data_IF_474201159433
#
_entry.id   IF_474201159433
#
_cell.length_a   1.000
_cell.length_b   1.000
_cell.length_c   1.000
_cell.angle_alpha   90.00
_cell.angle_beta   90.00
_cell.angle_gamma   90.00
#
_symmetry.space_group_name_H-M   'P 1'
#
loop_
_entity.id
_entity.type
_entity.pdbx_description
1 polymer ?
#
# COMPACT_ATOMS: atom_id res chain seq x y z
N UNK A 1 55.02 58.49 -9.22
CA UNK A 1 54.93 58.08 -8.14
C UNK A 1 53.35 57.51 -8.11
N UNK A 2 53.54 56.06 -7.83
CA UNK A 2 52.44 55.22 -6.93
C UNK A 2 51.01 54.79 -6.76
N UNK A 3 50.15 54.57 -7.03
CA UNK A 3 49.26 53.46 -6.78
C UNK A 3 47.82 54.46 -6.40
N UNK A 4 46.57 53.77 -6.60
CA UNK A 4 45.70 52.91 -6.11
C UNK A 4 44.89 52.40 -6.94
N UNK A 5 44.25 51.24 -7.11
CA UNK A 5 43.22 51.11 -7.50
C UNK A 5 42.30 50.92 -6.73
N UNK A 6 40.59 50.79 -6.91
CA UNK A 6 39.41 50.84 -6.90
C UNK A 6 39.28 49.75 -7.29
N UNK A 7 39.01 48.28 -6.32
CA UNK A 7 38.19 47.23 -6.54
C UNK A 7 36.89 47.32 -5.95
N UNK A 8 36.21 47.33 -6.72
CA UNK A 8 34.60 47.26 -6.54
C UNK A 8 34.17 46.51 -7.30
N UNK A 9 33.08 45.23 -6.27
CA UNK A 9 32.84 44.12 -6.12
C UNK A 9 32.05 43.70 -7.72
N UNK A 10 32.81 42.48 -8.04
CA UNK A 10 31.74 41.29 -8.67
C UNK A 10 30.46 41.66 -8.20
N UNK A 11 29.74 41.82 -9.29
CA UNK A 11 28.28 41.06 -9.53
C UNK A 11 28.16 39.85 -9.35
N UNK A 12 28.33 39.08 -8.32
CA UNK A 12 27.71 37.75 -7.80
C UNK A 12 26.88 37.19 -8.91
N UNK A 13 26.84 36.65 -9.60
CA UNK A 13 25.87 36.13 -10.75
C UNK A 13 24.90 35.63 -10.26
N UNK A 14 23.82 36.23 -9.88
CA UNK A 14 22.57 35.70 -9.14
C UNK A 14 22.15 34.37 -9.24
N UNK A 15 22.43 33.65 -10.48
CA UNK A 15 22.32 32.45 -10.92
C UNK A 15 23.32 31.82 -10.37
N UNK A 16 24.63 31.58 -9.95
CA UNK A 16 25.52 31.18 -9.73
C UNK A 16 24.99 30.92 -8.08
N UNK A 17 24.45 31.65 -7.98
CA UNK A 17 23.94 31.74 -6.00
C UNK A 17 22.63 30.48 -6.13
N UNK A 18 21.74 31.22 -7.39
CA UNK A 18 20.94 30.05 -6.95
C UNK A 18 20.97 28.23 -7.60
N UNK A 19 22.09 28.57 -8.32
CA UNK A 19 22.30 27.22 -8.83
C UNK A 19 23.01 26.21 -7.32
N UNK A 20 23.72 26.85 -6.70
CA UNK A 20 24.24 26.39 -5.70
C UNK A 20 23.02 26.00 -5.18
N UNK A 21 22.25 26.96 -4.63
CA UNK A 21 20.94 26.56 -3.42
C UNK A 21 19.91 25.41 -4.06
N UNK A 22 19.93 25.09 -5.37
CA UNK A 22 18.91 24.46 -6.46
C UNK A 22 19.77 22.74 -6.11
N UNK A 23 21.55 22.98 -6.02
CA UNK A 23 22.36 21.69 -5.91
C UNK A 23 22.24 21.45 -4.39
N UNK A 24 21.96 22.32 -3.39
CA UNK A 24 21.97 21.97 -1.95
C UNK A 24 20.70 21.47 -1.83
N UNK A 25 19.45 21.92 -2.32
CA UNK A 25 18.46 20.99 -2.09
C UNK A 25 18.40 20.09 -2.98
N UNK A 26 18.61 19.68 -3.99
CA UNK A 26 18.62 18.39 -4.55
C UNK A 26 19.75 17.44 -4.23
N UNK A 27 20.91 17.69 -3.60
CA UNK A 27 21.63 16.61 -2.78
C UNK A 27 21.08 16.20 -1.51
N UNK A 28 20.04 17.62 -0.49
CA UNK A 28 19.72 17.03 0.59
C UNK A 28 18.54 15.97 0.59
N UNK A 29 17.48 16.48 -0.65
CA UNK A 29 16.68 15.82 -1.31
C UNK A 29 16.96 14.39 -1.46
N UNK A 30 18.02 14.08 -2.20
CA UNK A 30 18.56 12.95 -2.82
C UNK A 30 18.87 12.19 -1.41
N UNK A 31 19.43 12.66 -0.48
CA UNK A 31 19.74 12.04 1.09
C UNK A 31 18.45 11.62 1.54
N UNK A 32 17.60 12.29 1.66
CA UNK A 32 16.64 11.99 2.41
C UNK A 32 15.61 10.84 1.54
N UNK A 33 15.64 10.88 0.38
CA UNK A 33 15.07 10.09 -0.54
C UNK A 33 15.69 8.53 -0.53
N UNK A 34 16.77 8.67 -0.52
CA UNK A 34 17.87 7.90 -0.66
C UNK A 34 17.17 6.68 0.72
N UNK A 35 17.82 7.66 1.73
CA UNK A 35 17.40 6.09 3.31
C UNK A 35 15.92 6.13 3.21
N UNK A 36 14.92 7.11 3.03
CA UNK A 36 13.46 6.38 2.64
C UNK A 36 13.24 5.73 2.11
N UNK A 37 13.54 5.35 1.05
CA UNK A 37 13.48 4.45 -0.43
C UNK A 37 13.69 3.35 0.33
N UNK A 38 15.11 2.82 1.40
CA UNK A 38 15.24 2.05 1.88
C UNK A 38 14.32 1.44 2.95
N UNK A 39 14.42 2.19 3.77
CA UNK A 39 13.01 2.09 5.24
C UNK A 39 11.91 1.24 4.24
N UNK A 40 11.10 2.14 3.28
CA UNK A 40 10.05 1.06 2.80
C UNK A 40 9.77 0.20 1.77
N UNK A 41 11.35 0.20 1.33
CA UNK A 41 11.35 -1.08 0.46
C UNK A 41 11.79 -2.01 1.93
N UNK A 42 12.44 -2.39 2.57
CA UNK A 42 12.51 -3.05 3.80
C UNK A 42 11.12 -3.88 4.01
N UNK A 43 10.19 -2.35 4.52
CA UNK A 43 8.85 -2.72 5.10
C UNK A 43 8.03 -3.16 4.22
N UNK A 44 8.10 -2.83 2.87
CA UNK A 44 7.43 -3.36 2.01
C UNK A 44 7.82 -5.27 1.41
N UNK A 45 9.23 -5.60 1.70
CA UNK A 45 9.66 -6.77 1.63
C UNK A 45 8.46 -7.56 2.55
N UNK A 46 8.81 -6.99 3.75
CA UNK A 46 8.01 -8.03 4.81
C UNK A 46 6.40 -8.04 4.87
N UNK A 47 6.17 -6.81 3.99
CA UNK A 47 4.47 -6.94 4.03
C UNK A 47 4.03 -7.73 2.99
N UNK A 48 4.81 -7.71 1.63
CA UNK A 48 4.77 -8.60 0.61
C UNK A 48 4.55 -10.18 0.97
N UNK A 49 5.38 -10.45 1.93
CA UNK A 49 5.86 -11.57 2.16
C UNK A 49 4.69 -12.30 3.64
N UNK A 50 4.15 -10.98 3.83
CA UNK A 50 2.63 -11.58 4.87
C UNK A 50 1.65 -11.93 4.11
N UNK A 51 1.28 -10.94 2.92
CA UNK A 51 0.15 -10.81 2.16
C UNK A 51 0.17 -12.45 1.14
N UNK A 52 1.08 -12.72 1.10
CA UNK A 52 1.54 -13.89 0.16
C UNK A 52 1.31 -14.99 0.93
N UNK A 53 1.87 -14.93 2.50
CA UNK A 53 1.66 -16.26 3.31
C UNK A 53 -0.08 -16.07 3.81
N UNK A 54 -0.59 -15.17 3.44
CA UNK A 54 -2.16 -15.06 3.91
C UNK A 54 -2.73 -15.86 2.53
N UNK A 55 -2.00 -15.68 1.45
CA UNK A 55 -2.93 -15.92 0.31
C UNK A 55 -2.16 -17.66 0.02
N UNK A 56 -1.86 -18.27 0.37
CA UNK A 56 -1.38 -19.18 0.62
C UNK A 56 -2.33 -19.92 1.98
N UNK A 57 -2.45 -19.64 3.11
CA UNK A 57 -3.33 -19.98 4.00
C UNK A 57 -4.63 -20.03 3.61
N UNK A 58 -5.47 -19.55 2.86
CA UNK A 58 -6.67 -19.61 2.32
C UNK A 58 -6.55 -21.00 1.39
N UNK A 59 -5.27 -20.43 0.66
CA UNK A 59 -5.59 -21.85 -0.85
C UNK A 59 -5.60 -23.37 -0.27
N UNK A 60 -5.46 -23.31 1.30
CA UNK A 60 -5.63 -24.75 1.95
C UNK A 60 -7.17 -25.08 1.84
N UNK A 61 -7.66 -24.24 2.02
CA UNK A 61 -9.40 -24.52 1.99
C UNK A 61 -10.16 -24.13 0.78
N UNK A 62 -8.95 -24.03 -0.32
CA UNK A 62 -9.48 -23.79 -2.08
C UNK A 62 -10.27 -22.35 -1.89
N UNK A 63 -9.72 -21.24 -1.21
CA UNK A 63 -9.93 -19.81 -1.54
C UNK A 63 -8.98 -18.99 -2.30
N UNK A 64 -9.67 -18.77 -3.36
CA UNK A 64 -8.38 -18.43 -4.27
C UNK A 64 -8.32 -16.93 -4.10
N UNK A 65 -6.84 -16.01 -4.21
CA UNK A 65 -6.96 -14.59 -4.18
C UNK A 65 -6.02 -14.11 -5.78
N UNK A 66 -6.47 -13.04 -5.95
CA UNK A 66 -5.10 -12.34 -6.73
C UNK A 66 -4.62 -11.47 -6.03
N UNK A 67 -2.93 -11.41 -6.08
CA UNK A 67 -2.40 -10.37 -5.38
C UNK A 67 -1.68 -9.36 -6.24
N UNK A 68 -1.76 -8.15 -5.73
CA UNK A 68 -0.88 -7.09 -6.22
C UNK A 68 -0.08 -6.33 -5.80
N UNK A 69 1.27 -5.88 -6.01
CA UNK A 69 1.83 -6.39 -7.21
C UNK A 69 1.38 -7.71 -7.54
N UNK A 70 1.75 -8.20 -9.25
CA UNK A 70 1.33 -9.44 -9.30
C UNK A 70 2.62 -10.41 -8.81
N UNK A 71 2.73 -11.76 -8.27
CA UNK A 71 3.40 -12.53 -7.77
C UNK A 71 4.46 -12.99 -8.53
N UNK A 72 4.55 -12.49 -9.82
CA UNK A 72 5.65 -13.12 -11.09
C UNK A 72 6.39 -11.34 -10.78
N UNK A 73 5.54 -10.47 -10.61
CA UNK A 73 6.71 -9.35 -10.52
C UNK A 73 7.82 -9.47 -9.21
N UNK A 74 7.19 -9.78 -7.85
CA UNK A 74 8.14 -9.91 -6.85
C UNK A 74 8.94 -10.90 -6.63
N UNK A 75 8.47 -11.94 -6.82
CA UNK A 75 9.13 -13.04 -6.37
C UNK A 75 9.48 -14.61 -7.83
N UNK A 76 10.43 -15.30 -7.08
CA UNK A 76 10.65 -16.07 -7.82
C UNK A 76 10.51 -17.48 -7.02
N UNK A 77 10.78 -18.68 -8.39
CA UNK A 77 9.49 -19.75 -7.80
C UNK A 77 10.33 -20.86 -7.96
N UNK A 78 10.97 -21.54 -6.69
CA UNK A 78 11.47 -23.11 -7.20
C UNK A 78 10.02 -23.83 -7.31
N UNK A 79 9.13 -24.13 -6.51
CA UNK A 79 8.49 -24.99 -6.86
C UNK A 79 6.87 -23.84 -6.37
N UNK A 80 6.13 -23.54 -7.69
CA UNK A 80 4.56 -22.73 -7.25
C UNK A 80 4.03 -23.27 -6.58
N UNK A 81 3.21 -22.84 -5.18
CA UNK A 81 3.41 -21.06 -4.82
C UNK A 81 3.84 -21.57 -3.77
N UNK A 82 4.59 -23.09 -3.41
CA UNK A 82 4.48 -23.12 -1.72
C UNK A 82 6.89 -22.62 -1.60
N UNK A 83 7.65 -22.47 -2.51
CA UNK A 83 8.93 -22.58 -2.51
C UNK A 83 9.60 -21.92 -3.41
N UNK A 84 9.71 -20.27 -2.75
CA UNK A 84 9.56 -19.02 -3.39
C UNK A 84 10.57 -18.26 -2.48
N UNK A 85 11.07 -17.18 -3.27
CA UNK A 85 12.09 -16.19 -2.97
C UNK A 85 11.45 -14.99 -3.17
N UNK A 86 11.93 -13.78 -2.60
CA UNK A 86 11.72 -12.41 -3.53
C UNK A 86 12.70 -11.83 -4.01
N UNK A 87 12.65 -11.27 -5.37
CA UNK A 87 13.18 -11.27 -6.13
C UNK A 87 14.21 -9.97 -5.82
N UNK A 88 15.62 -10.02 -5.95
CA UNK A 88 16.75 -8.81 -5.48
C UNK A 88 16.25 -7.55 -6.16
N UNK A 89 16.07 -7.87 -7.77
CA UNK A 89 15.99 -6.72 -8.60
C UNK A 89 14.69 -5.89 -8.27
N UNK A 90 13.64 -6.55 -7.60
CA UNK A 90 12.43 -5.57 -7.77
C UNK A 90 12.60 -4.68 -6.67
N UNK A 91 12.15 -3.16 -7.42
CA UNK A 91 11.80 -2.14 -6.77
C UNK A 91 11.17 -1.94 -5.63
N UNK A 92 11.20 -2.69 -4.61
CA UNK A 92 9.94 -2.60 -3.38
C UNK A 92 10.16 -1.27 -3.07
N UNK A 93 10.42 -0.19 -3.08
CA UNK A 93 10.54 1.19 -2.20
C UNK A 93 9.71 1.63 -3.05
N UNK A 94 9.56 1.43 -4.57
CA UNK A 94 8.60 1.76 -5.35
C UNK A 94 7.07 1.45 -5.09
N UNK A 95 6.83 0.58 -4.37
CA UNK A 95 5.80 -0.31 -4.45
C UNK A 95 4.80 0.81 -3.05
N UNK A 96 3.99 1.12 -3.69
CA UNK A 96 2.65 2.12 -3.36
C UNK A 96 1.58 1.74 -3.13
N UNK A 97 1.41 0.42 -3.28
CA UNK A 97 0.15 -0.43 -2.65
C UNK A 97 0.17 -1.99 -2.80
N UNK A 98 0.02 -2.95 -1.89
CA UNK A 98 0.08 -4.19 -1.89
C UNK A 98 -1.49 -4.52 -1.42
N UNK A 99 -2.05 -5.16 -2.16
CA UNK A 99 -3.84 -6.04 -2.27
C UNK A 99 -3.91 -7.63 -2.55
N UNK A 100 -5.00 -8.38 -1.63
CA UNK A 100 -4.96 -9.31 -2.12
C UNK A 100 -6.66 -8.96 -2.17
N UNK A 101 -7.13 -9.87 -3.52
CA UNK A 101 -8.61 -9.69 -3.79
C UNK A 101 -9.32 -11.03 -3.55
N UNK A 102 -10.53 -11.33 -3.19
CA UNK A 102 -11.11 -12.30 -3.56
C UNK A 102 -12.02 -12.93 -4.54
N UNK A 103 -11.21 -13.94 -5.11
CA UNK A 103 -11.91 -14.31 -6.19
C UNK A 103 -13.39 -15.31 -6.12
N UNK A 104 -13.84 -16.07 -4.95
CA UNK A 104 -14.95 -16.85 -4.27
C UNK A 104 -16.21 -16.24 -4.57
N UNK A 105 -16.26 -17.06 -6.33
CA UNK A 105 -17.76 -16.23 -6.92
C UNK A 105 -19.32 -17.21 -5.96
N UNK A 106 -18.90 -18.59 -5.55
CA UNK A 106 -19.45 -19.46 -5.27
C UNK A 106 -20.07 -18.62 -3.87
N UNK A 107 -19.67 -17.92 -3.26
CA UNK A 107 -19.60 -17.01 -2.20
C UNK A 107 -20.27 -15.70 -2.21
N UNK A 108 -20.32 -15.41 -3.37
CA UNK A 108 -20.61 -13.98 -3.98
C UNK A 108 -19.60 -12.82 -2.91
N UNK A 109 -18.32 -13.28 -2.95
CA UNK A 109 -16.94 -12.26 -2.40
C UNK A 109 -16.19 -12.23 -3.31
N UNK A 110 -16.39 -11.80 -4.45
CA UNK A 110 -15.68 -11.40 -5.53
C UNK A 110 -15.41 -10.17 -5.48
N UNK A 111 -14.38 -9.50 -5.69
CA UNK A 111 -14.07 -7.74 -5.48
C UNK A 111 -13.81 -7.80 -3.51
N UNK A 112 -14.05 -8.79 -2.53
CA UNK A 112 -13.59 -8.26 -1.15
C UNK A 112 -12.03 -8.10 -1.20
N UNK A 113 -11.54 -6.97 -0.74
CA UNK A 113 -9.85 -6.77 -0.89
C UNK A 113 -9.57 -6.49 0.57
N UNK A 114 -8.40 -6.83 1.12
CA UNK A 114 -7.26 -6.30 2.09
C UNK A 114 -6.67 -5.77 0.81
N UNK A 115 -6.56 -4.23 1.02
CA UNK A 115 -5.68 -3.49 0.49
C UNK A 115 -4.81 -2.42 1.73
N UNK A 116 -3.33 -2.65 1.27
CA UNK A 116 -2.57 -1.69 1.83
C UNK A 116 -2.02 -0.62 0.85
N UNK A 117 -2.39 0.99 1.31
CA UNK A 117 -1.87 1.60 0.51
C UNK A 117 -0.75 2.49 0.92
N UNK A 118 -0.01 2.97 0.65
CA UNK A 118 0.82 4.79 1.12
C UNK A 118 0.06 6.03 0.36
N UNK A 119 0.03 7.04 0.85
CA UNK A 119 -0.43 8.38 0.39
C UNK A 119 0.16 9.26 1.11
N UNK A 120 -0.05 10.80 0.62
CA UNK A 120 0.68 11.71 0.98
C UNK A 120 -0.48 12.59 1.04
N UNK A 121 -0.55 13.06 2.40
CA UNK A 121 -1.43 14.32 3.18
C UNK A 121 -0.10 15.40 3.56
N UNK A 122 -0.63 16.54 2.49
CA UNK A 122 0.60 17.68 2.65
C UNK A 122 1.88 16.95 3.10
N UNK A 123 3.00 16.98 4.09
CA UNK A 123 3.91 17.25 3.96
C UNK A 123 4.22 15.26 4.87
N UNK A 124 3.00 14.64 4.79
CA UNK A 124 3.06 13.64 5.91
C UNK A 124 3.08 12.40 4.72
N UNK A 125 3.77 11.76 5.04
CA UNK A 125 3.66 9.92 4.14
C UNK A 125 3.35 8.96 4.93
N UNK A 126 1.64 8.93 5.09
CA UNK A 126 0.53 8.14 5.57
C UNK A 126 0.59 6.75 4.87
N UNK A 127 0.09 5.51 5.85
CA UNK A 127 0.05 3.95 5.46
C UNK A 127 -1.26 3.72 5.85
N UNK A 128 -2.53 2.94 4.80
CA UNK A 128 -3.70 2.94 4.76
C UNK A 128 -3.85 1.35 5.00
N UNK A 129 -4.48 0.69 6.00
CA UNK A 129 -5.12 -0.46 5.50
C UNK A 129 -6.15 -0.47 5.63
N UNK A 130 -7.28 -0.96 4.28
CA UNK A 130 -8.50 -1.41 4.20
C UNK A 130 -9.03 -2.66 4.06
N UNK A 131 -10.33 -2.67 4.56
CA UNK A 131 -10.77 -3.88 3.87
C UNK A 131 -12.06 -3.20 3.27
N UNK A 132 -11.84 -3.64 1.40
CA UNK A 132 -13.43 -3.04 0.63
C UNK A 132 -13.85 -4.31 0.39
N UNK A 133 -15.36 -3.61 0.49
CA UNK A 133 -16.16 -5.18 0.03
C UNK A 133 -17.62 -4.58 -1.00
N UNK A 134 -17.96 -5.80 -2.09
CA UNK A 134 -18.84 -4.96 -2.68
C UNK A 134 -20.16 -4.93 -1.85
N UNK A 135 -21.07 -3.98 -1.98
CA UNK A 135 -22.15 -3.73 -1.14
C UNK A 135 -23.77 -3.70 -1.91
N UNK A 136 -23.13 -4.18 -3.30
CA UNK A 136 -24.15 -4.84 -4.48
C UNK A 136 -24.43 -3.90 -5.83
N UNK A 137 -25.16 -3.88 -6.93
CA UNK A 137 -24.63 -3.08 -8.18
C UNK A 137 -25.97 -2.44 -7.90
N UNK A 138 -25.94 -0.98 -8.52
CA UNK A 138 -26.32 0.11 -8.81
C UNK A 138 -26.39 0.69 -9.89
N UNK A 139 -28.02 0.91 -10.55
CA UNK A 139 -28.04 0.90 -12.15
C UNK A 139 -28.07 2.51 -11.97
N UNK A 140 -26.96 3.10 -12.72
CA UNK A 140 -27.29 4.25 -13.40
C UNK A 140 -27.38 4.00 -15.13
N UNK A 141 -28.61 5.83 -15.10
CA UNK A 141 -28.94 5.74 -16.30
C UNK A 141 -28.25 5.87 -17.87
N UNK A 142 -27.18 6.28 -17.31
CA UNK A 142 -25.97 6.95 -18.36
C UNK A 142 -25.01 5.76 -18.44
N UNK A 143 -24.90 4.72 -17.66
CA UNK A 143 -23.41 4.47 -17.35
C UNK A 143 -23.66 2.68 -17.11
N UNK A 144 -24.59 2.17 -17.35
CA UNK A 144 -25.35 0.62 -16.96
C UNK A 144 -25.27 0.66 -15.51
N UNK A 145 -24.77 -0.68 -15.39
CA UNK A 145 -24.94 -2.02 -13.68
C UNK A 145 -23.72 -1.06 -13.47
N UNK A 146 -22.98 -0.65 -12.10
CA UNK A 146 -22.05 -0.62 -11.70
C UNK A 146 -22.22 -1.36 -10.27
N UNK A 147 -21.10 -1.65 -9.81
CA UNK A 147 -21.14 -2.35 -8.28
C UNK A 147 -20.60 -1.36 -7.71
N UNK A 148 -21.39 -0.91 -6.68
CA UNK A 148 -20.76 -0.17 -5.16
C UNK A 148 -20.02 -1.07 -4.89
N UNK A 149 -18.84 -0.62 -3.83
CA UNK A 149 -17.74 -1.33 -3.04
C UNK A 149 -17.73 0.07 -1.49
N UNK A 150 -17.85 -0.49 -0.31
CA UNK A 150 -17.81 0.18 0.99
C UNK A 150 -16.66 0.01 1.01
N UNK A 151 -15.87 -0.07 2.02
CA UNK A 151 -14.58 0.25 2.80
C UNK A 151 -14.72 0.59 4.50
N UNK A 152 -13.81 -0.66 4.92
CA UNK A 152 -13.56 -0.07 6.47
C UNK A 152 -12.05 0.59 6.40
N UNK A 153 -11.90 1.62 7.68
CA UNK A 153 -10.35 1.34 7.87
C UNK A 153 -9.69 1.15 8.74
N UNK A 154 -9.20 -0.29 8.41
CA UNK A 154 -8.45 -0.95 9.66
C UNK A 154 -7.49 -0.22 10.37
N UNK A 155 -6.25 0.35 9.71
CA UNK A 155 -5.57 1.09 10.33
C UNK A 155 -5.11 2.39 9.13
N UNK A 156 -4.89 3.51 9.84
CA UNK A 156 -4.46 4.66 9.21
C UNK A 156 -3.68 5.12 10.12
N UNK A 157 -2.28 5.76 9.35
CA UNK A 157 -0.92 6.14 10.18
C UNK A 157 -0.34 6.82 9.71
N UNK A 158 0.84 7.64 10.22
CA UNK A 158 2.34 8.12 9.44
C UNK A 158 2.92 6.97 9.66
N UNK A 159 3.76 7.00 8.34
CA UNK A 159 4.76 5.58 8.28
C UNK A 159 6.06 5.68 9.37
N UNK A 160 6.20 6.73 9.48
CA UNK A 160 7.20 7.34 11.44
C UNK A 160 6.43 6.53 12.41
N UNK A 161 5.60 6.59 11.82
CA UNK A 161 4.58 6.08 13.61
C UNK A 161 4.35 4.80 13.28
N UNK A 162 4.71 3.96 12.39
CA UNK A 162 3.89 2.70 11.98
C UNK A 162 4.86 1.59 12.75
N UNK A 163 3.75 1.05 13.75
CA UNK A 163 4.50 -0.18 14.59
C UNK A 163 3.87 -1.55 13.81
N UNK A 164 5.06 -2.28 13.30
CA UNK A 164 4.93 -3.55 13.16
C UNK A 164 4.06 -4.78 13.64
N UNK A 165 4.29 -4.72 14.73
CA UNK A 165 4.21 -5.86 15.59
C UNK A 165 2.59 -5.47 16.01
N UNK A 166 1.95 -3.89 16.44
CA UNK A 166 0.58 -3.93 16.19
C UNK A 166 0.04 -3.83 14.99
N UNK A 167 0.52 -3.81 13.85
CA UNK A 167 0.13 -3.95 12.48
C UNK A 167 -0.37 -5.97 12.18
N UNK A 168 0.84 -6.16 12.73
CA UNK A 168 0.30 -8.26 12.73
C UNK A 168 -0.60 -8.55 13.72
N UNK A 169 -0.65 -7.71 15.21
CA UNK A 169 -1.57 -7.99 16.05
C UNK A 169 -2.75 -7.53 15.08
N UNK A 170 -3.45 -6.40 14.55
CA UNK A 170 -4.31 -6.26 13.72
C UNK A 170 -4.80 -7.29 12.62
N UNK A 171 -3.65 -7.85 12.04
CA UNK A 171 -3.96 -8.32 10.51
C UNK A 171 -4.30 -9.45 10.84
N UNK A 172 -3.44 -10.48 11.67
CA UNK A 172 -4.00 -11.50 12.46
C UNK A 172 -5.62 -11.76 12.87
N UNK A 173 -6.09 -10.73 13.42
CA UNK A 173 -7.44 -10.76 13.70
C UNK A 173 -8.46 -10.35 12.57
N UNK A 174 -8.32 -9.68 11.47
CA UNK A 174 -8.72 -9.65 10.40
C UNK A 174 -8.66 -10.90 9.75
N UNK A 175 -7.71 -11.53 9.28
CA UNK A 175 -7.41 -12.53 9.20
C UNK A 175 -8.44 -13.33 9.44
N UNK A 176 -8.31 -14.21 10.64
CA UNK A 176 -9.16 -14.91 11.37
C UNK A 176 -10.30 -15.08 11.03
N UNK A 177 -11.31 -13.95 11.34
CA UNK A 177 -12.53 -12.97 10.76
C UNK A 177 -12.72 -13.59 9.53
N UNK A 178 -11.64 -12.91 9.07
CA UNK A 178 -11.96 -13.64 7.56
C UNK A 178 -12.31 -14.96 7.06
N UNK A 179 -11.04 -15.64 7.55
CA UNK A 179 -10.75 -17.08 7.48
C UNK A 179 -11.70 -17.82 8.09
N UNK A 180 -12.90 -17.42 9.02
CA UNK A 180 -14.05 -18.55 9.66
C UNK A 180 -15.28 -17.71 8.57
N UNK A 181 -15.23 -16.43 8.08
CA UNK A 181 -16.55 -16.48 7.23
C UNK A 181 -16.44 -17.34 5.93
N UNK A 182 -15.34 -17.52 5.48
CA UNK A 182 -15.18 -18.63 4.83
C UNK A 182 -15.73 -20.22 4.74
N UNK A 183 -15.48 -20.38 6.34
CA UNK A 183 -15.40 -22.02 6.83
C UNK A 183 -16.99 -21.93 6.73
N UNK A 184 -17.67 -20.79 7.24
CA UNK A 184 -19.01 -20.89 7.64
C UNK A 184 -19.74 -20.63 6.53
N UNK A 185 -19.17 -20.39 5.33
CA UNK A 185 -19.86 -19.84 3.86
C UNK A 185 -20.84 -18.95 4.29
N UNK A 186 -20.63 -18.13 5.37
CA UNK A 186 -21.28 -16.62 5.59
C UNK A 186 -20.45 -15.37 6.04
N UNK A 187 -20.73 -14.91 4.60
CA UNK A 187 -20.08 -13.31 4.42
C UNK A 187 -20.28 -12.57 5.92
N UNK A 188 -21.20 -12.58 6.47
CA UNK A 188 -21.95 -11.84 7.57
C UNK A 188 -21.02 -11.48 8.92
N UNK A 189 -20.16 -12.52 8.97
CA UNK A 189 -19.31 -13.11 9.85
C UNK A 189 -18.13 -11.91 10.50
N UNK A 190 -17.92 -11.80 8.69
CA UNK A 190 -16.70 -10.29 8.71
C UNK A 190 -17.25 -9.15 8.56
N UNK A 191 -18.30 -8.93 8.10
CA UNK A 191 -18.62 -7.56 7.80
C UNK A 191 -19.67 -7.08 8.90
N UNK A 192 -20.21 -7.81 9.92
CA UNK A 192 -19.76 -7.19 11.08
C UNK A 192 -19.41 -6.96 12.22
N UNK A 193 -18.14 -8.01 12.10
CA UNK A 193 -16.96 -7.93 13.02
C UNK A 193 -16.30 -6.65 12.75
N UNK A 194 -15.85 -6.24 11.03
CA UNK A 194 -15.90 -4.82 10.43
C UNK A 194 -16.23 -3.75 11.01
N UNK A 195 -17.78 -3.99 10.85
CA UNK A 195 -18.80 -2.81 11.45
C UNK A 195 -19.11 -2.75 12.43
N UNK A 196 -18.46 -3.32 13.41
CA UNK A 196 -18.41 -3.13 14.99
C UNK A 196 -17.25 -2.76 15.59
N UNK A 197 -15.92 -2.91 14.46
CA UNK A 197 -14.92 -2.65 15.18
C UNK A 197 -13.77 -1.06 14.67
N UNK A 198 -14.74 -1.21 13.07
CA UNK A 198 -13.52 -0.23 12.69
C UNK A 198 -14.17 1.10 11.73
N UNK A 199 -13.94 2.23 11.60
CA UNK A 199 -14.40 3.06 10.79
C UNK A 199 -14.85 2.77 9.68
N UNK A 200 -16.52 3.17 9.28
CA UNK A 200 -17.10 3.16 8.02
C UNK A 200 -15.93 3.97 6.85
N UNK A 201 -15.43 3.66 5.99
CA UNK A 201 -14.75 4.68 5.01
C UNK A 201 -15.60 5.11 3.66
N UNK A 202 -15.05 5.69 2.51
CA UNK A 202 -15.59 6.28 1.38
C UNK A 202 -16.64 4.67 0.90
N UNK A 203 -17.67 5.25 -0.11
CA UNK A 203 -18.48 4.45 -0.91
C UNK A 203 -18.01 4.85 -2.14
N UNK A 204 -17.73 4.03 -3.01
CA UNK A 204 -17.47 3.85 -4.53
C UNK A 204 -17.83 2.94 -5.21
N UNK A 205 -17.53 3.27 -6.64
CA UNK A 205 -17.93 2.26 -7.87
C UNK A 205 -16.37 1.87 -8.30
N UNK A 206 -16.36 0.62 -8.66
CA UNK A 206 -15.60 0.71 -9.53
C UNK A 206 -16.32 0.93 -11.06
N UNK A 207 -15.43 1.36 -11.63
CA UNK A 207 -15.53 1.69 -13.64
C UNK A 207 -15.34 0.40 -14.57
#
# INVERSE_FOLDING_TARGET
MIFMAAKGSKNEDWFDNLDKELDKKTAQAQKSTGAESTQKGDLNRTLMTDFWKILLRFEKINIHFSIEPADTQFASFEKYPYEWSLKENFDFGGINQIQIVDRTRSQGRVGDTLKLRYYNEGDNHNLRLTFEFCEGEHYYKYSGWKRMYGQYILLDTPVKKFDLDQFHTLLAEVVRQWYESHLKHDRNVMLQYLAGTFEKGETFTQG
#
